data_IF_243909640459
#
_entry.id   IF_243909640459
#
_cell.length_a   1.000
_cell.length_b   1.000
_cell.length_c   1.000
_cell.angle_alpha   90.00
_cell.angle_beta   90.00
_cell.angle_gamma   90.00
#
_symmetry.space_group_name_H-M   'P 1'
#
loop_
_entity.id
_entity.type
_entity.pdbx_description
1 polymer ?
#
# COMPACT_ATOMS: atom_id res chain seq x y z
N UNK A 1 -21.72 11.62 -38.05
CA UNK A 1 -22.45 12.81 -37.88
C UNK A 1 -22.68 13.39 -39.54
N UNK A 2 -23.71 15.03 -39.20
CA UNK A 2 -24.11 15.42 -40.55
C UNK A 2 -22.62 15.51 -41.19
N UNK A 3 -21.42 16.17 -40.63
CA UNK A 3 -20.56 16.69 -41.44
C UNK A 3 -19.88 15.35 -42.21
N UNK A 4 -19.50 13.89 -41.73
CA UNK A 4 -19.50 12.84 -42.18
C UNK A 4 -19.78 12.16 -43.45
N UNK A 5 -21.72 12.35 -43.68
CA UNK A 5 -22.57 12.17 -44.27
C UNK A 5 -21.96 13.61 -45.48
N UNK A 6 -21.89 14.49 -45.22
CA UNK A 6 -21.71 16.01 -46.18
C UNK A 6 -20.09 15.53 -46.92
N UNK A 7 -19.44 14.68 -46.31
CA UNK A 7 -18.13 15.08 -46.74
C UNK A 7 -18.45 13.24 -47.99
N UNK A 8 -18.70 12.48 -47.44
CA UNK A 8 -19.07 11.38 -48.05
C UNK A 8 -19.66 11.78 -49.53
N UNK A 9 -20.91 12.83 -49.54
CA UNK A 9 -21.61 13.43 -50.54
C UNK A 9 -20.85 14.26 -51.40
N UNK A 10 -20.13 14.97 -51.38
CA UNK A 10 -18.97 16.02 -51.52
C UNK A 10 -18.00 15.10 -52.24
N UNK A 11 -17.44 14.25 -51.63
CA UNK A 11 -16.71 13.10 -52.65
C UNK A 11 -16.71 12.52 -53.99
N UNK A 12 -18.25 12.38 -54.35
CA UNK A 12 -18.87 11.74 -55.55
C UNK A 12 -18.75 10.01 -55.67
N UNK A 13 -18.00 9.95 -54.73
CA UNK A 13 -17.52 8.37 -55.04
C UNK A 13 -18.69 7.70 -54.36
N UNK A 14 -19.18 6.48 -56.21
CA UNK A 14 -19.76 5.45 -55.77
C UNK A 14 -19.53 4.33 -54.36
N UNK A 15 -20.53 4.47 -53.50
CA UNK A 15 -19.94 3.19 -52.41
C UNK A 15 -19.41 4.07 -51.41
N UNK A 16 -19.34 5.49 -51.33
CA UNK A 16 -18.64 6.17 -50.29
C UNK A 16 -19.89 6.14 -49.19
N UNK A 17 -19.72 5.15 -48.10
CA UNK A 17 -20.61 5.48 -47.01
C UNK A 17 -19.88 6.05 -45.56
N UNK A 18 -20.81 6.68 -45.26
CA UNK A 18 -20.44 7.58 -44.07
C UNK A 18 -20.50 6.27 -42.87
N UNK A 19 -20.05 6.15 -42.10
CA UNK A 19 -19.27 5.18 -41.28
C UNK A 19 -19.64 5.89 -39.81
N UNK A 20 -20.55 6.16 -39.82
CA UNK A 20 -20.94 6.91 -37.61
C UNK A 20 -20.07 6.24 -36.72
N UNK A 21 -19.65 7.08 -35.81
CA UNK A 21 -19.59 6.13 -34.34
C UNK A 21 -20.61 5.69 -33.95
N UNK A 22 -20.66 4.55 -33.76
CA UNK A 22 -21.65 3.39 -33.49
C UNK A 22 -21.01 3.35 -31.40
N UNK A 23 -21.86 3.21 -30.76
CA UNK A 23 -21.79 2.87 -29.41
C UNK A 23 -21.12 2.33 -28.71
N UNK A 24 -21.15 1.05 -30.22
CA UNK A 24 -20.47 -0.27 -29.95
C UNK A 24 -18.96 -0.14 -30.23
N UNK A 25 -18.49 0.93 -31.46
CA UNK A 25 -17.35 0.58 -32.57
C UNK A 25 -16.27 1.18 -32.28
N UNK A 26 -15.25 0.08 -32.68
CA UNK A 26 -13.83 0.46 -32.55
C UNK A 26 -12.88 1.06 -33.93
N UNK A 27 -13.11 2.14 -34.27
CA UNK A 27 -11.35 2.36 -34.87
C UNK A 27 -10.31 2.37 -34.84
N UNK A 28 -9.80 1.30 -35.38
CA UNK A 28 -8.32 1.57 -35.60
C UNK A 28 -7.36 2.17 -36.84
N UNK A 29 -6.83 3.14 -36.40
CA UNK A 29 -5.76 4.32 -36.98
C UNK A 29 -4.72 3.93 -37.35
N UNK A 30 -4.05 4.45 -37.97
CA UNK A 30 -2.38 4.40 -38.13
C UNK A 30 -1.94 5.54 -37.29
N UNK A 31 -1.17 5.01 -36.83
CA UNK A 31 -0.33 6.27 -35.41
C UNK A 31 0.19 7.49 -36.57
N UNK A 32 -0.45 8.53 -35.58
CA UNK A 32 0.39 10.05 -36.20
C UNK A 32 -0.64 10.73 -37.27
N UNK A 33 -1.95 10.03 -37.54
CA UNK A 33 -2.43 10.23 -38.63
C UNK A 33 -4.13 9.92 -38.54
N UNK A 34 -4.87 10.43 -39.23
CA UNK A 34 -6.59 10.26 -39.27
C UNK A 34 -6.98 8.97 -39.68
N UNK A 35 -5.85 8.12 -40.68
CA UNK A 35 -6.45 7.59 -41.60
C UNK A 35 -6.26 6.09 -41.05
N UNK A 36 -8.04 5.41 -41.07
CA UNK A 36 -8.16 4.44 -40.62
C UNK A 36 -7.95 3.51 -41.19
N UNK A 37 -7.35 1.99 -40.66
CA UNK A 37 -7.11 1.04 -40.92
C UNK A 37 -8.00 -0.02 -41.36
N UNK A 38 -8.64 0.12 -40.22
CA UNK A 38 -10.02 -0.75 -40.11
C UNK A 38 -11.27 -0.52 -38.94
N UNK A 39 -11.90 -0.94 -39.40
CA UNK A 39 -13.90 -0.19 -38.03
C UNK A 39 -14.04 -1.83 -37.55
N UNK A 40 -13.82 -1.67 -36.58
CA UNK A 40 -14.85 -2.99 -36.26
C UNK A 40 -16.22 -2.69 -35.22
N UNK A 41 -16.94 -3.22 -35.50
CA UNK A 41 -18.80 -3.01 -35.04
C UNK A 41 -18.80 -4.33 -34.91
N UNK A 42 -19.34 -5.33 -33.52
CA UNK A 42 -19.42 -6.60 -33.24
C UNK A 42 -21.11 -6.22 -32.59
N UNK A 43 -21.30 -5.15 -32.44
CA UNK A 43 -22.84 -4.72 -31.53
C UNK A 43 -22.02 -4.49 -30.25
N UNK A 44 -23.68 -4.57 -29.29
CA UNK A 44 -22.89 -4.44 -27.91
C UNK A 44 -22.33 -6.26 -27.39
N UNK A 45 -21.94 -5.61 -26.54
CA UNK A 45 -21.12 -6.62 -25.42
C UNK A 45 -19.86 -7.35 -26.47
N UNK A 46 -20.04 -7.48 -27.69
CA UNK A 46 -18.61 -7.95 -28.64
C UNK A 46 -17.65 -7.04 -28.26
N UNK A 47 -16.34 -7.36 -28.05
CA UNK A 47 -14.87 -6.48 -27.88
C UNK A 47 -14.37 -6.98 -29.02
N UNK A 48 -13.21 -5.88 -29.26
CA UNK A 48 -11.93 -6.29 -30.82
C UNK A 48 -11.27 -6.83 -29.34
N UNK A 49 -10.20 -7.80 -30.08
CA UNK A 49 -8.89 -8.56 -29.16
C UNK A 49 -8.26 -8.60 -31.17
N UNK A 50 -7.37 -7.75 -29.90
CA UNK A 50 -5.79 -8.08 -31.00
C UNK A 50 -4.86 -9.15 -30.12
N UNK A 51 -4.49 -9.98 -31.00
CA UNK A 51 -3.54 -11.17 -30.77
C UNK A 51 -2.25 -10.55 -31.43
N UNK A 52 -1.08 -10.65 -30.44
CA UNK A 52 0.35 -10.51 -31.30
C UNK A 52 0.43 -12.33 -32.04
N UNK A 53 1.32 -11.70 -33.55
CA UNK A 53 1.69 -13.00 -34.09
C UNK A 53 2.57 -13.96 -33.06
N UNK A 54 2.67 -15.13 -33.75
CA UNK A 54 3.51 -15.99 -33.26
C UNK A 54 4.87 -15.77 -34.42
N UNK A 55 6.17 -15.53 -33.95
CA UNK A 55 7.48 -15.68 -35.05
C UNK A 55 8.37 -17.12 -34.41
N UNK A 56 8.36 -17.28 -34.99
CA UNK A 56 9.22 -18.87 -34.93
C UNK A 56 9.31 -19.39 -33.55
N UNK A 57 8.15 -19.73 -33.12
CA UNK A 57 8.64 -20.07 -31.72
C UNK A 57 8.49 -18.95 -30.05
N UNK A 58 9.22 -17.93 -30.85
CA UNK A 58 9.13 -16.30 -29.97
C UNK A 58 7.93 -16.02 -29.48
N UNK A 59 8.03 -15.62 -27.86
CA UNK A 59 6.99 -14.69 -27.60
C UNK A 59 6.75 -13.36 -27.69
N UNK A 60 6.06 -13.41 -28.86
CA UNK A 60 5.85 -11.87 -29.34
C UNK A 60 5.39 -11.26 -28.45
N UNK A 61 4.85 -9.59 -28.55
CA UNK A 61 4.49 -8.62 -27.44
C UNK A 61 3.65 -7.96 -28.54
N UNK A 62 3.01 -7.05 -27.51
CA UNK A 62 2.06 -6.02 -27.79
C UNK A 62 2.70 -4.59 -27.46
N UNK A 63 2.79 -3.89 -28.19
CA UNK A 63 2.76 -2.41 -27.55
C UNK A 63 2.10 -1.70 -27.05
N UNK A 64 1.71 -1.38 -25.61
CA UNK A 64 0.35 -0.25 -25.65
C UNK A 64 1.56 1.04 -24.42
N UNK A 65 0.97 1.63 -24.98
CA UNK A 65 1.30 3.10 -23.57
C UNK A 65 2.62 3.04 -23.66
N UNK A 66 3.61 3.02 -24.50
CA UNK A 66 5.29 2.95 -24.39
C UNK A 66 5.71 1.56 -23.35
N UNK A 67 4.87 0.79 -23.39
CA UNK A 67 5.38 -0.44 -22.51
C UNK A 67 5.34 -1.70 -23.59
N UNK A 68 6.01 -2.87 -23.47
CA UNK A 68 5.78 -4.37 -24.04
C UNK A 68 5.03 -5.44 -23.15
N UNK A 69 4.08 -5.72 -23.40
CA UNK A 69 2.96 -6.84 -22.94
C UNK A 69 2.82 -8.64 -23.46
N UNK A 70 3.14 -9.22 -22.56
CA UNK A 70 2.84 -10.52 -23.55
C UNK A 70 1.23 -10.99 -23.62
N UNK A 71 0.76 -11.58 -23.78
CA UNK A 71 -0.55 -11.88 -24.60
C UNK A 71 -1.69 -11.09 -25.43
N UNK A 72 -2.22 -10.96 -25.24
CA UNK A 72 -4.16 -10.38 -25.95
C UNK A 72 -4.27 -9.44 -25.72
N UNK A 73 -4.57 -8.48 -26.48
CA UNK A 73 -5.32 -6.92 -25.84
C UNK A 73 -6.73 -7.09 -26.02
N UNK A 74 -7.64 -6.76 -25.34
CA UNK A 74 -9.34 -6.86 -25.73
C UNK A 74 -9.69 -4.57 -25.68
N UNK A 75 -10.24 -4.39 -26.45
CA UNK A 75 -10.67 -3.10 -26.53
C UNK A 75 -12.04 -2.93 -26.20
N UNK A 76 -12.72 -3.17 -25.20
CA UNK A 76 -14.11 -3.22 -24.79
C UNK A 76 -14.66 -1.53 -24.76
N UNK A 77 -15.56 -1.12 -25.60
CA UNK A 77 -16.44 0.38 -25.68
C UNK A 77 -16.97 -0.03 -24.45
N UNK A 78 -17.37 1.39 -24.11
CA UNK A 78 -17.83 1.98 -22.59
C UNK A 78 -18.92 3.37 -22.90
N UNK A 79 -19.73 3.28 -21.87
CA UNK A 79 -20.78 4.34 -22.11
C UNK A 79 -19.21 5.92 -22.49
N UNK A 80 -19.95 6.71 -22.82
CA UNK A 80 -19.46 8.10 -23.01
C UNK A 80 -18.47 8.11 -23.86
N UNK A 81 -18.36 7.24 -24.72
CA UNK A 81 -17.14 7.26 -26.01
C UNK A 81 -16.05 6.46 -25.50
N UNK A 82 -15.72 6.42 -23.80
CA UNK A 82 -13.99 5.46 -23.16
C UNK A 82 -14.18 4.39 -23.99
N UNK A 83 -12.79 3.78 -23.94
CA UNK A 83 -12.14 1.81 -24.08
C UNK A 83 -11.87 2.06 -23.00
N UNK A 84 -12.30 0.69 -22.20
CA UNK A 84 -11.64 -0.16 -21.18
C UNK A 84 -10.75 -1.10 -22.55
N UNK A 85 -9.59 -1.24 -21.66
CA UNK A 85 -8.07 -1.98 -22.57
C UNK A 85 -7.57 -3.25 -20.97
N UNK A 86 -8.03 -4.14 -21.61
CA UNK A 86 -7.78 -5.30 -21.11
C UNK A 86 -6.84 -6.32 -21.56
N UNK A 87 -5.79 -6.80 -20.89
CA UNK A 87 -4.82 -7.31 -21.33
C UNK A 87 -4.97 -8.70 -21.00
N UNK A 88 -5.09 -10.35 -21.59
CA UNK A 88 -5.10 -11.47 -21.44
C UNK A 88 -3.55 -11.89 -21.39
N UNK A 89 -3.45 -12.07 -20.26
CA UNK A 89 -2.16 -12.76 -20.23
C UNK A 89 -2.25 -13.96 -19.64
N UNK A 90 -1.13 -14.77 -19.64
CA UNK A 90 -0.81 -16.48 -19.18
C UNK A 90 -0.01 -16.17 -17.77
N UNK A 91 -0.46 -16.50 -16.63
CA UNK A 91 -0.52 -16.31 -15.07
C UNK A 91 1.03 -16.25 -15.71
N UNK A 92 1.91 -16.94 -15.61
CA UNK A 92 3.33 -17.33 -15.06
C UNK A 92 4.38 -15.99 -15.73
N UNK A 93 3.24 -15.44 -17.33
CA UNK A 93 3.91 -14.26 -17.39
C UNK A 93 3.82 -12.66 -16.61
N UNK A 94 2.67 -13.41 -15.93
CA UNK A 94 1.80 -12.09 -15.61
C UNK A 94 2.59 -12.20 -14.16
N UNK A 95 3.31 -13.27 -13.55
CA UNK A 95 3.90 -13.11 -12.33
C UNK A 95 5.25 -12.48 -12.25
N UNK A 96 5.92 -13.13 -13.69
CA UNK A 96 7.65 -12.82 -13.92
C UNK A 96 7.30 -11.02 -14.12
N UNK A 97 6.62 -10.38 -14.77
CA UNK A 97 6.02 -8.90 -14.97
C UNK A 97 5.74 -8.16 -13.73
N UNK A 98 4.75 -8.45 -12.83
CA UNK A 98 4.51 -8.33 -11.93
C UNK A 98 5.64 -7.93 -10.79
N UNK A 99 6.27 -9.31 -10.45
CA UNK A 99 7.52 -9.55 -9.39
C UNK A 99 8.66 -8.44 -10.06
N UNK A 100 8.70 -7.99 -11.31
CA UNK A 100 10.03 -7.58 -11.63
C UNK A 100 9.93 -5.88 -11.65
N UNK A 101 8.78 -5.82 -11.10
CA UNK A 101 8.43 -4.30 -10.94
C UNK A 101 8.59 -4.26 -9.12
N UNK A 102 8.10 -4.81 -8.26
CA UNK A 102 8.17 -5.29 -7.14
C UNK A 102 9.60 -5.33 -6.87
N UNK A 103 10.52 -6.30 -6.92
CA UNK A 103 11.69 -6.71 -6.37
C UNK A 103 12.54 -6.38 -7.25
N UNK A 104 13.76 -5.87 -7.40
CA UNK A 104 15.05 -6.43 -8.25
C UNK A 104 15.38 -7.35 -8.90
N UNK A 105 15.85 -7.64 -9.62
CA UNK A 105 16.07 -9.14 -10.66
C UNK A 105 17.73 -9.18 -10.13
N UNK A 106 18.37 -8.34 -8.98
CA UNK A 106 19.13 -8.69 -8.85
C UNK A 106 19.57 -9.56 -7.07
N UNK A 107 17.66 -9.26 -6.82
CA UNK A 107 17.95 -10.03 -5.58
C UNK A 107 18.30 -11.21 -5.48
N UNK A 108 18.39 -11.92 -3.88
CA UNK A 108 18.74 -13.41 -3.73
C UNK A 108 17.68 -14.30 -4.45
N UNK A 109 17.56 -14.95 -5.20
CA UNK A 109 16.32 -16.24 -6.31
C UNK A 109 14.98 -16.54 -5.25
N UNK A 110 15.28 -16.70 -3.66
CA UNK A 110 14.34 -17.08 -2.77
C UNK A 110 13.56 -16.24 -2.53
N UNK A 111 14.14 -14.75 -2.23
CA UNK A 111 13.21 -13.78 -2.31
C UNK A 111 12.30 -13.45 -3.76
N UNK A 112 12.79 -13.35 -4.40
CA UNK A 112 12.05 -13.26 -5.71
C UNK A 112 10.89 -14.46 -6.32
N UNK A 113 11.02 -15.66 -5.44
CA UNK A 113 10.07 -17.05 -5.16
C UNK A 113 8.83 -16.41 -4.61
N UNK A 114 9.50 -16.76 -3.00
CA UNK A 114 8.46 -16.19 -2.41
C UNK A 114 7.82 -15.06 -3.16
N UNK A 115 8.06 -13.91 -3.30
CA UNK A 115 6.88 -12.79 -4.07
C UNK A 115 6.33 -12.92 -5.44
N UNK A 116 6.89 -14.33 -6.24
CA UNK A 116 6.36 -14.68 -6.97
C UNK A 116 5.13 -15.54 -6.58
N UNK A 117 5.43 -16.35 -5.61
CA UNK A 117 4.00 -17.49 -4.80
C UNK A 117 2.85 -16.13 -4.07
N UNK A 118 3.22 -15.01 -3.81
CA UNK A 118 2.54 -14.25 -3.36
C UNK A 118 1.77 -13.45 -4.26
N UNK A 119 2.78 -13.15 -5.25
CA UNK A 119 1.97 -12.40 -6.34
C UNK A 119 0.64 -13.26 -7.22
N UNK A 120 0.82 -14.37 -7.67
CA UNK A 120 0.12 -15.60 -7.81
C UNK A 120 -0.82 -15.82 -7.30
N UNK A 121 -0.87 -15.68 -5.97
CA UNK A 121 -1.93 -16.12 -5.30
C UNK A 121 -3.28 -15.02 -5.22
N UNK A 122 -2.04 -14.09 -5.02
CA UNK A 122 -3.24 -12.75 -4.82
C UNK A 122 -3.67 -12.93 -6.02
N UNK A 123 -3.11 -12.60 -7.38
CA UNK A 123 -4.36 -12.81 -8.78
C UNK A 123 -5.09 -13.72 -8.46
N UNK A 124 -4.89 -14.98 -7.95
CA UNK A 124 -6.07 -16.20 -8.12
C UNK A 124 -7.37 -15.94 -6.80
N UNK A 125 -6.61 -15.28 -6.42
CA UNK A 125 -7.59 -14.90 -5.08
C UNK A 125 -8.60 -13.82 -5.59
N UNK A 126 -8.09 -12.86 -5.88
CA UNK A 126 -8.65 -11.32 -6.67
C UNK A 126 -9.39 -11.58 -7.55
N UNK A 127 -9.59 -12.69 -8.48
CA UNK A 127 -10.18 -12.85 -10.11
C UNK A 127 -11.54 -12.17 -9.38
N UNK A 128 -11.86 -11.31 -10.93
CA UNK A 128 -13.46 -10.78 -10.74
C UNK A 128 -13.74 -9.30 -9.87
N UNK A 129 -12.15 -8.91 -8.96
CA UNK A 129 -12.28 -7.80 -8.23
C UNK A 129 -12.99 -6.60 -8.60
N UNK A 130 -12.45 -6.11 -10.47
CA UNK A 130 -12.91 -5.04 -11.22
C UNK A 130 -14.08 -5.65 -12.18
N UNK A 131 -14.84 -6.64 -11.89
CA UNK A 131 -16.14 -7.33 -12.49
C UNK A 131 -16.66 -6.07 -13.27
N UNK A 132 -17.20 -5.04 -12.71
CA UNK A 132 -18.25 -4.17 -13.37
C UNK A 132 -17.35 -3.04 -13.79
N UNK A 133 -16.08 -3.61 -14.52
CA UNK A 133 -15.07 -2.24 -15.63
C UNK A 133 -14.84 -3.83 -16.36
N UNK A 134 -15.07 -4.91 -16.19
CA UNK A 134 -15.19 -6.18 -17.04
C UNK A 134 -13.57 -6.64 -17.63
N UNK A 135 -12.70 -6.50 -15.74
CA UNK A 135 -11.72 -7.08 -15.80
C UNK A 135 -11.33 -7.76 -14.90
N UNK A 136 -10.50 -8.81 -14.55
CA UNK A 136 -10.06 -8.98 -12.65
C UNK A 136 -9.29 -8.42 -11.89
N UNK A 137 -8.56 -7.80 -12.71
CA UNK A 137 -7.31 -6.62 -11.53
C UNK A 137 -6.67 -5.30 -12.61
N UNK A 138 -6.41 -4.39 -11.59
CA UNK A 138 -6.13 -3.80 -12.34
C UNK A 138 -4.28 -3.67 -11.87
N UNK A 139 -3.94 -2.63 -12.93
CA UNK A 139 -2.23 -2.71 -13.23
C UNK A 139 -2.17 -1.79 -12.25
N UNK A 140 -2.51 -1.21 -11.11
CA UNK A 140 -2.08 0.15 -9.97
C UNK A 140 -1.91 -0.75 -8.81
N UNK A 141 -1.76 0.27 -7.76
CA UNK A 141 -1.07 -0.12 -6.23
C UNK A 141 -2.80 -0.88 -5.56
N UNK A 142 -3.76 -0.22 -6.50
CA UNK A 142 -5.08 -0.92 -6.06
C UNK A 142 -5.11 -2.60 -5.80
N UNK A 143 -4.37 -3.17 -6.79
CA UNK A 143 -3.87 -4.46 -6.94
C UNK A 143 -2.77 -5.15 -7.20
N UNK A 144 -2.22 -4.95 -8.09
CA UNK A 144 -0.57 -4.94 -8.34
C UNK A 144 -0.12 -4.11 -9.39
N UNK A 145 0.97 -3.76 -9.15
CA UNK A 145 1.96 -2.86 -10.04
C UNK A 145 2.30 -3.49 -11.35
N UNK A 146 1.68 -3.07 -12.55
CA UNK A 146 1.60 -4.13 -13.37
C UNK A 146 2.37 -2.86 -14.97
N UNK A 147 3.77 -3.28 -15.44
CA UNK A 147 3.75 -2.69 -16.53
C UNK A 147 4.48 -3.30 -17.84
N UNK A 148 3.64 -4.69 -17.81
CA UNK A 148 4.30 -5.40 -18.77
C UNK A 148 5.98 -5.80 -18.47
N UNK A 149 6.72 -6.04 -19.91
CA UNK A 149 7.84 -6.94 -19.47
C UNK A 149 8.86 -6.21 -19.29
N UNK A 150 8.70 -4.77 -19.21
CA UNK A 150 9.93 -3.31 -19.04
C UNK A 150 11.20 -4.35 -17.92
N UNK A 151 10.87 -4.79 -17.31
CA UNK A 151 11.57 -4.93 -16.43
C UNK A 151 12.12 -6.15 -15.66
N UNK A 152 11.93 -7.37 -16.52
CA UNK A 152 11.79 -8.63 -16.55
C UNK A 152 12.96 -8.90 -16.94
N UNK A 153 13.89 -9.83 -16.12
CA UNK A 153 15.28 -10.41 -15.84
C UNK A 153 15.30 -11.73 -15.62
N UNK A 154 16.25 -12.77 -15.85
CA UNK A 154 16.42 -14.03 -15.64
C UNK A 154 16.34 -14.73 -14.39
N UNK A 155 16.52 -13.81 -13.41
CA UNK A 155 16.34 -14.04 -12.20
C UNK A 155 14.59 -14.40 -11.88
N UNK A 156 13.76 -13.07 -12.16
CA UNK A 156 12.59 -12.95 -12.17
C UNK A 156 11.35 -14.00 -12.96
N UNK A 157 11.96 -14.17 -14.50
CA UNK A 157 12.09 -15.45 -14.96
C UNK A 157 12.04 -16.64 -14.25
N UNK A 158 13.36 -17.23 -13.82
CA UNK A 158 13.39 -17.75 -13.11
C UNK A 158 12.81 -18.56 -11.60
N UNK A 159 12.54 -17.34 -11.10
CA UNK A 159 11.51 -17.57 -10.18
C UNK A 159 10.02 -17.74 -10.20
N UNK A 160 9.81 -17.08 -11.40
CA UNK A 160 8.12 -17.45 -11.72
C UNK A 160 8.23 -18.41 -12.26
N UNK A 161 9.38 -18.82 -13.17
CA UNK A 161 9.09 -20.41 -13.51
C UNK A 161 9.27 -21.82 -12.20
N UNK A 162 9.94 -21.56 -11.69
CA UNK A 162 10.48 -22.58 -10.30
C UNK A 162 9.52 -22.83 -9.61
N UNK A 163 8.66 -21.80 -8.83
CA UNK A 163 7.25 -21.70 -8.52
C UNK A 163 6.31 -22.07 -9.23
N UNK A 164 6.18 -22.21 -10.03
CA UNK A 164 4.85 -22.34 -11.38
C UNK A 164 3.57 -22.79 -10.47
N UNK A 165 2.67 -22.60 -10.77
CA UNK A 165 1.68 -22.89 -10.23
C UNK A 165 1.37 -23.09 -8.39
N UNK A 166 2.55 -22.89 -7.58
CA UNK A 166 2.58 -22.81 -6.29
C UNK A 166 1.52 -21.63 -5.31
N UNK A 167 0.71 -21.74 -4.88
CA UNK A 167 0.05 -20.76 -4.27
C UNK A 167 0.30 -21.08 -2.51
N UNK A 168 -0.73 -19.66 -1.89
CA UNK A 168 -0.08 -20.02 -0.33
C UNK A 168 -2.01 -20.46 0.12
N UNK A 169 -1.68 -21.25 0.85
CA UNK A 169 -2.96 -21.90 1.53
C UNK A 169 -2.93 -22.12 3.27
N UNK A 170 -4.14 -22.00 3.34
CA UNK A 170 -4.52 -21.76 4.91
C UNK A 170 -5.95 -22.25 4.88
N UNK A 171 -6.00 -23.60 5.92
CA UNK A 171 -7.49 -24.90 6.63
C UNK A 171 -7.84 -24.86 5.31
N UNK A 172 -7.01 -25.33 3.96
CA UNK A 172 -7.85 -25.80 2.54
C UNK A 172 -8.47 -25.08 1.37
N UNK A 173 -7.78 -23.45 2.31
CA UNK A 173 -8.30 -22.55 0.87
C UNK A 173 -6.88 -21.36 0.44
N UNK A 174 -7.51 -20.80 -0.82
CA UNK A 174 -6.30 -20.27 -0.81
C UNK A 174 -6.22 -18.84 0.30
N UNK A 175 -4.96 -18.43 0.86
CA UNK A 175 -4.45 -17.29 1.34
C UNK A 175 -4.94 -15.93 0.72
N UNK A 176 -5.08 -14.80 1.66
CA UNK A 176 -4.70 -13.46 0.87
C UNK A 176 -3.21 -13.36 1.27
N UNK A 177 -2.41 -12.96 -0.08
CA UNK A 177 -1.04 -12.75 0.53
C UNK A 177 -0.91 -11.22 -0.09
N UNK A 178 -0.85 -10.11 1.09
CA UNK A 178 -0.44 -8.55 0.92
C UNK A 178 1.18 -9.18 1.04
N UNK A 179 1.81 -7.83 0.73
CA UNK A 179 3.06 -7.69 0.68
C UNK A 179 3.42 -6.03 0.45
N UNK A 180 4.29 -5.91 1.16
CA UNK A 180 4.74 -4.32 1.22
C UNK A 180 6.35 -3.75 1.32
N UNK A 181 6.67 -2.98 1.16
CA UNK A 181 8.21 -2.67 1.15
C UNK A 181 9.14 -3.12 2.18
N UNK A 182 8.92 -2.34 3.13
CA UNK A 182 9.67 -2.81 4.56
C UNK A 182 9.23 -2.50 6.06
N UNK A 183 8.92 -3.20 7.04
CA UNK A 183 7.97 -2.80 7.92
C UNK A 183 8.80 -1.98 9.03
N UNK A 184 10.23 -1.84 9.43
CA UNK A 184 10.75 -1.42 10.27
C UNK A 184 10.88 -1.50 11.36
N UNK A 185 10.63 -3.29 11.38
CA UNK A 185 10.91 -4.22 12.84
C UNK A 185 9.77 -4.92 12.89
N UNK A 186 8.47 -4.40 12.71
CA UNK A 186 7.73 -5.72 12.25
C UNK A 186 6.33 -5.50 11.69
N UNK A 187 5.80 -6.26 10.85
CA UNK A 187 4.74 -6.70 10.50
C UNK A 187 3.30 -6.36 11.24
N UNK A 188 1.82 -6.35 10.63
CA UNK A 188 0.82 -6.03 11.85
C UNK A 188 0.23 -7.11 10.90
N UNK A 189 -1.00 -7.17 12.58
CA UNK A 189 -2.11 -7.78 11.94
C UNK A 189 -3.28 -7.40 11.44
N UNK A 190 -3.82 -7.85 10.01
CA UNK A 190 -4.97 -7.54 9.45
C UNK A 190 -6.16 -6.68 10.15
N UNK A 191 -6.26 -7.08 11.15
CA UNK A 191 -7.62 -6.41 12.10
C UNK A 191 -7.04 -4.90 12.91
N UNK A 192 -5.73 -4.69 12.48
CA UNK A 192 -4.93 -3.64 13.02
C UNK A 192 -4.66 -2.60 12.25
N UNK A 193 -4.89 -2.69 11.19
CA UNK A 193 -4.57 -2.46 9.88
C UNK A 193 -6.15 -1.47 8.90
N UNK A 194 -6.33 -2.43 8.73
CA UNK A 194 -7.95 -2.50 7.86
C UNK A 194 -9.09 -3.09 8.64
N UNK A 195 -10.47 -2.50 8.59
CA UNK A 195 -11.45 -3.22 8.89
C UNK A 195 -11.84 -4.43 8.08
N UNK A 196 -11.33 -5.96 8.68
CA UNK A 196 -12.26 -6.74 8.16
C UNK A 196 -13.15 -7.65 9.14
N UNK A 197 -13.99 -8.10 8.28
CA UNK A 197 -15.23 -8.91 9.25
C UNK A 197 -14.69 -10.11 8.72
N UNK A 198 -13.56 -10.49 8.16
CA UNK A 198 -13.04 -11.75 7.77
C UNK A 198 -12.09 -12.03 8.80
N UNK A 199 -12.13 -13.16 9.87
CA UNK A 199 -10.69 -13.31 10.21
C UNK A 199 -9.92 -13.95 9.79
N UNK A 200 -8.53 -13.59 9.39
CA UNK A 200 -7.03 -13.82 8.87
C UNK A 200 -6.09 -14.51 9.82
N UNK A 201 -6.35 -15.09 10.19
CA UNK A 201 -5.37 -16.03 11.68
C UNK A 201 -4.16 -16.04 10.78
N UNK A 202 -3.55 -16.13 9.84
CA UNK A 202 -2.51 -15.88 9.16
C UNK A 202 -1.70 -14.33 8.93
N UNK A 203 -2.08 -13.68 9.23
CA UNK A 203 -2.14 -12.63 8.79
C UNK A 203 -1.95 -11.84 10.67
N UNK A 204 -1.40 -12.36 11.29
CA UNK A 204 -1.31 -11.65 12.65
C UNK A 204 -0.30 -10.43 12.85
N UNK A 205 0.52 -10.60 12.17
CA UNK A 205 1.62 -9.36 12.22
C UNK A 205 2.98 -10.39 13.19
N UNK A 206 3.93 -10.29 12.79
CA UNK A 206 5.13 -10.88 13.59
C UNK A 206 6.49 -9.54 13.52
N UNK A 207 7.04 -9.78 14.70
CA UNK A 207 8.02 -9.42 15.10
C UNK A 207 9.28 -9.30 13.96
N UNK A 208 10.02 -8.81 13.06
CA UNK A 208 10.96 -9.28 11.62
C UNK A 208 12.08 -8.74 11.98
N UNK A 209 12.89 -9.64 12.65
CA UNK A 209 14.57 -9.28 13.45
C UNK A 209 15.74 -9.22 11.73
N UNK A 210 15.51 -9.84 11.00
CA UNK A 210 16.19 -9.88 10.06
C UNK A 210 15.65 -8.51 9.32
N UNK A 211 15.05 -7.79 8.68
CA UNK A 211 14.96 -6.48 7.88
C UNK A 211 16.19 -5.47 8.25
N UNK A 212 16.58 -5.81 9.76
CA UNK A 212 17.40 -4.45 10.18
C UNK A 212 18.73 -5.33 9.22
N UNK A 213 19.50 -6.34 8.67
CA UNK A 213 20.54 -6.19 8.18
C UNK A 213 20.68 -5.65 7.11
N UNK A 214 19.62 -5.43 6.41
CA UNK A 214 19.84 -4.80 4.87
C UNK A 214 19.28 -2.62 5.07
N UNK A 215 18.38 -3.03 6.81
CA UNK A 215 18.48 -1.05 6.59
C UNK A 215 18.98 -0.51 6.16
N UNK A 216 20.40 -0.35 6.23
CA UNK A 216 21.23 0.58 5.75
C UNK A 216 21.02 0.60 4.21
N UNK A 217 20.90 -0.25 3.64
CA UNK A 217 20.50 -0.21 1.91
C UNK A 217 19.15 0.33 1.48
N UNK A 218 18.47 0.55 2.34
CA UNK A 218 16.93 0.86 1.92
C UNK A 218 16.70 2.01 2.05
N UNK A 219 16.33 2.78 1.00
CA UNK A 219 16.29 4.37 1.06
C UNK A 219 14.96 4.90 1.64
N UNK A 220 15.56 5.81 2.71
CA UNK A 220 14.62 6.21 3.50
C UNK A 220 13.47 5.43 4.59
N UNK A 221 14.11 4.10 5.31
CA UNK A 221 13.80 3.27 5.78
C UNK A 221 14.10 3.65 7.06
N UNK A 222 13.60 4.89 7.39
CA UNK A 222 13.89 5.86 8.87
C UNK A 222 13.53 7.29 7.88
N UNK A 223 12.04 7.55 7.92
CA UNK A 223 11.60 9.31 7.31
C UNK A 223 10.99 10.07 8.64
N UNK A 224 11.49 11.89 8.57
CA UNK A 224 11.00 12.38 9.24
C UNK A 224 10.01 13.54 8.44
N UNK A 225 8.85 13.70 9.11
CA UNK A 225 7.98 14.73 8.62
C UNK A 225 7.61 15.53 9.89
N UNK A 226 7.81 17.02 10.12
CA UNK A 226 7.31 18.18 11.07
C UNK A 226 6.37 18.74 10.75
N UNK A 227 5.34 18.55 11.47
CA UNK A 227 4.13 19.57 11.50
C UNK A 227 4.15 20.77 12.24
N UNK A 228 3.44 22.05 11.99
CA UNK A 228 3.68 22.36 13.03
C UNK A 228 1.95 22.73 13.42
N UNK A 229 1.24 23.20 14.85
CA UNK A 229 -0.08 23.62 15.39
C UNK A 229 -0.66 23.75 13.72
N UNK A 230 -0.24 24.84 13.25
CA UNK A 230 -0.95 25.25 12.47
C UNK A 230 -1.60 24.60 11.42
N UNK A 231 -0.54 24.31 10.79
CA UNK A 231 -0.33 22.90 9.72
C UNK A 231 -1.47 21.61 9.99
N UNK A 232 -1.24 21.31 11.11
CA UNK A 232 -2.32 20.26 11.69
C UNK A 232 -3.06 20.66 11.70
N UNK A 233 -3.88 21.71 12.25
CA UNK A 233 -5.10 22.68 12.36
C UNK A 233 -5.63 22.60 10.92
N UNK A 234 -5.12 23.04 10.06
CA UNK A 234 -4.91 23.42 8.52
C UNK A 234 -5.22 21.91 7.64
N UNK A 235 -4.87 21.01 8.24
CA UNK A 235 -4.74 19.54 7.65
C UNK A 235 -6.56 19.01 8.23
N UNK A 236 -6.69 19.18 9.69
CA UNK A 236 -7.63 18.68 10.44
C UNK A 236 -8.97 19.76 9.57
N UNK A 237 -8.81 21.14 9.03
CA UNK A 237 -10.36 21.78 8.68
C UNK A 237 -10.00 21.23 7.05
N UNK A 238 -9.62 21.00 6.60
CA UNK A 238 -9.33 20.23 4.68
C UNK A 238 -9.79 18.95 5.43
N UNK A 239 -10.33 18.27 6.01
CA UNK A 239 -10.96 16.84 5.89
C UNK A 239 -12.45 17.13 6.82
N UNK A 240 -12.93 18.60 7.13
CA UNK A 240 -13.68 18.70 7.73
C UNK A 240 -13.91 18.45 9.51
N UNK A 241 -12.69 18.45 10.02
CA UNK A 241 -12.52 18.30 11.47
C UNK A 241 -12.05 19.76 11.97
N UNK A 242 -13.47 20.38 12.37
CA UNK A 242 -13.42 21.76 12.83
C UNK A 242 -12.33 21.87 14.43
N UNK A 243 -11.59 22.57 14.96
CA UNK A 243 -11.06 22.41 15.83
C UNK A 243 -10.78 23.72 16.25
N UNK A 244 -9.70 24.15 17.74
CA UNK A 244 -9.42 25.18 17.90
C UNK A 244 -7.79 25.17 17.58
N UNK A 245 -7.67 26.06 18.06
CA UNK A 245 -5.76 25.73 18.37
C UNK A 245 -5.11 24.30 18.84
N UNK A 246 -4.21 23.50 17.69
CA UNK A 246 -4.26 22.42 18.45
C UNK A 246 -2.74 22.49 19.16
N UNK A 247 -3.12 22.16 20.65
CA UNK A 247 -2.10 22.08 21.80
C UNK A 247 -1.17 20.79 21.74
N UNK A 248 -1.84 19.86 21.36
CA UNK A 248 -1.23 18.34 21.33
C UNK A 248 -1.57 17.22 20.40
N UNK A 249 -0.39 16.45 19.85
CA UNK A 249 -0.60 15.58 18.84
C UNK A 249 0.35 14.25 19.08
N UNK A 250 0.05 13.25 19.23
CA UNK A 250 0.66 12.09 20.15
C UNK A 250 0.02 10.79 20.08
N UNK A 251 0.54 10.02 20.03
CA UNK A 251 0.65 8.28 19.67
C UNK A 251 -0.38 8.04 20.90
N UNK A 252 -1.43 7.66 20.83
CA UNK A 252 -2.58 7.41 22.30
C UNK A 252 -2.73 5.96 22.37
N UNK A 253 -2.39 5.12 21.50
CA UNK A 253 -2.68 3.56 21.22
C UNK A 253 -1.60 3.02 20.51
N UNK A 254 -1.08 1.70 20.83
CA UNK A 254 -0.01 0.78 20.29
C UNK A 254 -0.13 -0.39 20.28
N UNK A 255 -0.09 -0.97 19.13
CA UNK A 255 -0.22 -2.84 18.94
C UNK A 255 0.53 -3.58 19.67
N UNK A 256 0.51 -4.64 19.63
CA UNK A 256 1.67 -5.66 20.88
C UNK A 256 2.91 -5.69 20.05
N UNK A 257 2.87 -5.70 18.52
CA UNK A 257 4.26 -5.82 17.49
C UNK A 257 4.98 -4.17 17.55
N UNK A 258 4.38 -3.12 18.26
CA UNK A 258 4.44 -1.84 18.99
C UNK A 258 4.26 -0.91 18.02
N UNK A 259 3.47 -1.26 16.38
CA UNK A 259 2.88 -0.27 15.29
C UNK A 259 1.75 0.74 16.37
N UNK A 260 1.68 1.82 15.17
CA UNK A 260 0.44 3.03 16.37
C UNK A 260 -0.58 2.59 15.53
N UNK A 261 -1.37 1.67 16.65
CA UNK A 261 -2.92 1.71 16.54
C UNK A 261 -3.81 3.12 16.78
N UNK A 262 -3.46 4.12 17.72
CA UNK A 262 -4.13 5.37 17.22
C UNK A 262 -3.67 6.27 17.80
N UNK A 263 -4.04 7.61 17.02
CA UNK A 263 -3.00 8.82 17.33
C UNK A 263 -3.96 9.79 17.56
N UNK A 264 -3.91 11.21 18.30
CA UNK A 264 -4.96 11.79 18.66
C UNK A 264 -4.09 13.58 18.27
N UNK A 265 -5.07 14.55 17.97
CA UNK A 265 -4.49 15.61 18.24
C UNK A 265 -5.82 16.25 18.98
N UNK A 266 -5.27 16.87 19.68
CA UNK A 266 -5.98 17.99 20.84
C UNK A 266 -6.04 19.35 20.73
N UNK A 267 -6.98 20.12 21.22
CA UNK A 267 -7.25 20.88 20.72
C UNK A 267 -7.63 22.21 22.05
N UNK A 268 -6.45 23.25 21.87
CA UNK A 268 -7.52 24.20 23.48
C UNK A 268 -8.71 24.30 23.65
N UNK A 269 -9.28 24.27 22.97
CA UNK A 269 -10.67 24.15 23.14
C UNK A 269 -11.32 22.45 24.13
N UNK A 270 -10.35 21.82 24.76
CA UNK A 270 -10.62 20.68 25.13
C UNK A 270 -10.38 19.47 24.35
N UNK A 271 -10.91 19.63 22.84
CA UNK A 271 -11.79 18.62 22.27
C UNK A 271 -10.77 17.73 21.87
N UNK A 272 -10.75 16.48 21.14
CA UNK A 272 -10.21 15.45 20.47
C UNK A 272 -10.43 14.87 19.14
N UNK A 273 -9.43 14.55 18.46
CA UNK A 273 -9.72 13.94 16.88
C UNK A 273 -8.79 12.51 16.92
N UNK A 274 -9.26 11.28 17.19
CA UNK A 274 -8.55 10.17 16.90
C UNK A 274 -8.60 9.39 15.89
N UNK A 275 -7.52 9.32 15.40
CA UNK A 275 -7.26 8.22 13.87
C UNK A 275 -6.95 6.90 14.27
N UNK A 276 -7.60 5.82 14.09
CA UNK A 276 -7.18 4.46 14.42
C UNK A 276 -7.02 3.50 12.98
N UNK A 277 -5.90 2.90 13.20
CA UNK A 277 -5.71 1.89 11.98
C UNK A 277 -5.17 2.17 11.00
N UNK A 278 -5.37 2.24 9.39
CA UNK A 278 -4.82 2.44 8.57
C UNK A 278 -5.14 4.07 8.44
N UNK A 279 -6.16 5.18 8.89
CA UNK A 279 -5.82 6.12 9.19
C UNK A 279 -5.35 6.79 10.08
N UNK A 280 -4.59 6.47 10.86
CA UNK A 280 -3.62 6.86 11.61
C UNK A 280 -2.18 7.27 10.76
N UNK A 281 -1.97 6.65 9.95
CA UNK A 281 -0.99 6.64 8.90
C UNK A 281 -1.38 7.62 7.85
N UNK A 282 -2.22 6.98 6.78
CA UNK A 282 -3.02 7.63 5.64
C UNK A 282 -3.27 8.96 5.91
N UNK A 283 -4.07 9.57 6.94
CA UNK A 283 -4.60 10.77 6.99
C UNK A 283 -3.42 11.70 7.36
N UNK A 284 -2.41 11.50 7.82
CA UNK A 284 -0.98 12.41 8.08
C UNK A 284 -0.31 12.00 6.93
N UNK A 285 -0.75 10.89 6.15
CA UNK A 285 0.62 10.98 4.93
C UNK A 285 1.80 10.57 5.24
N UNK A 286 1.38 10.18 6.26
CA UNK A 286 3.05 9.08 6.85
C UNK A 286 3.64 7.87 5.80
N UNK A 287 4.22 7.40 5.93
CA UNK A 287 5.03 6.07 5.01
C UNK A 287 4.51 4.94 5.48
N UNK A 288 4.78 4.54 6.96
CA UNK A 288 4.26 3.05 7.34
C UNK A 288 3.39 3.78 8.76
N UNK A 289 2.89 2.74 9.50
CA UNK A 289 1.99 3.21 10.78
C UNK A 289 3.19 2.77 11.79
N UNK A 290 4.33 2.35 11.55
CA UNK A 290 5.25 2.06 12.63
C UNK A 290 6.16 3.80 12.85
N UNK A 291 5.62 4.53 13.76
CA UNK A 291 5.99 5.77 13.73
C UNK A 291 6.32 6.01 15.39
N UNK A 292 6.72 7.37 15.51
CA UNK A 292 7.19 8.03 16.88
C UNK A 292 6.77 9.31 17.00
N UNK A 293 6.06 9.75 17.68
CA UNK A 293 6.02 11.33 17.86
C UNK A 293 6.61 12.00 18.67
N UNK A 294 7.71 13.07 18.71
CA UNK A 294 8.20 13.89 19.62
C UNK A 294 7.81 15.28 19.35
N UNK A 295 8.45 16.21 20.20
CA UNK A 295 7.34 17.78 20.44
C UNK A 295 6.08 17.87 20.90
N UNK A 296 5.21 16.97 21.29
CA UNK A 296 4.23 16.23 21.73
C UNK A 296 4.25 17.14 23.26
N UNK A 297 3.09 18.05 23.62
CA UNK A 297 3.30 18.55 24.82
C UNK A 297 3.84 17.50 25.94
N UNK A 298 4.20 17.55 26.89
CA UNK A 298 4.93 16.49 27.99
C UNK A 298 3.15 16.19 29.40
N UNK A 299 2.65 15.60 28.51
CA UNK A 299 1.57 15.50 29.66
C UNK A 299 1.69 14.11 30.45
N UNK A 300 1.61 14.37 31.56
CA UNK A 300 2.06 13.55 32.58
C UNK A 300 0.76 12.53 32.77
N UNK A 301 0.95 11.52 32.78
CA UNK A 301 0.14 10.30 33.20
C UNK A 301 -0.08 9.76 34.55
N UNK A 302 -1.71 10.42 34.78
CA UNK A 302 -1.78 10.28 36.38
C UNK A 302 -2.59 9.23 36.42
N UNK A 303 -2.83 8.08 37.04
CA UNK A 303 -3.27 6.66 36.62
C UNK A 303 -4.13 6.44 35.01
N UNK A 304 -4.89 4.96 35.32
CA UNK A 304 -5.24 4.95 33.65
C UNK A 304 -5.86 5.62 33.21
N UNK A 305 -6.81 7.03 33.57
CA UNK A 305 -7.46 7.62 33.13
C UNK A 305 -7.48 9.69 32.74
N UNK A 306 -6.24 9.73 33.32
CA UNK A 306 -5.25 11.55 33.32
C UNK A 306 -4.50 11.27 33.04
N UNK A 307 -4.77 12.66 31.77
CA UNK A 307 -3.51 13.73 31.41
C UNK A 307 -3.26 14.75 32.07
N UNK A 308 -2.49 14.81 32.90
CA UNK A 308 -1.99 16.32 33.40
C UNK A 308 -1.16 17.30 32.00
N UNK A 309 -1.48 17.78 31.61
CA UNK A 309 -1.16 19.06 30.34
C UNK A 309 0.18 19.37 31.18
N UNK A 310 0.16 19.89 32.30
CA UNK A 310 1.24 20.58 33.61
C UNK A 310 1.39 19.76 34.77
N UNK A 311 2.38 20.23 35.51
CA UNK A 311 2.15 19.73 37.34
C UNK A 311 2.19 20.86 37.63
N UNK A 312 1.56 22.34 37.12
CA UNK A 312 0.90 23.38 37.92
C UNK A 312 0.04 23.02 38.79
N UNK A 313 -0.44 23.13 39.49
CA UNK A 313 -2.11 22.93 40.71
C UNK A 313 -1.94 21.68 41.00
N UNK A 314 -0.88 20.15 40.82
CA UNK A 314 -0.70 19.02 41.08
C UNK A 314 -0.31 19.07 42.98
N UNK A 315 -1.34 18.56 43.68
CA UNK A 315 -0.59 17.73 44.78
C UNK A 315 0.31 16.57 44.86
N UNK A 316 1.56 16.65 45.72
CA UNK A 316 1.65 15.12 46.13
C UNK A 316 1.60 14.82 47.68
N UNK A 317 1.15 13.63 47.92
CA UNK A 317 1.56 12.98 48.91
C UNK A 317 3.12 12.20 49.32
N UNK A 318 3.35 12.80 50.34
CA UNK A 318 4.69 12.24 50.63
C UNK A 318 4.20 10.82 51.73
N UNK A 319 5.56 10.40 51.70
CA UNK A 319 5.25 8.73 52.60
C UNK A 319 4.98 9.10 54.13
N UNK A 320 4.39 10.46 54.67
CA UNK A 320 4.35 10.60 56.07
C UNK A 320 2.69 10.92 55.70
N UNK A 321 1.96 10.59 54.76
CA UNK A 321 0.78 11.21 54.68
C UNK A 321 0.88 12.85 54.40
N UNK A 322 1.52 13.46 54.13
CA UNK A 322 1.48 14.93 54.55
C UNK A 322 1.26 15.85 52.89
N UNK A 323 0.24 16.28 52.38
CA UNK A 323 0.02 16.71 51.10
C UNK A 323 0.41 18.18 50.99
N UNK A 324 1.10 18.48 49.97
CA UNK A 324 2.01 20.03 49.40
C UNK A 324 1.50 19.80 48.10
N UNK A 325 1.76 20.59 47.40
CA UNK A 325 1.27 21.54 46.12
C UNK A 325 3.19 21.14 45.56
N UNK A 326 3.00 20.65 43.98
CA UNK A 326 3.72 20.27 42.94
C UNK A 326 4.71 21.60 42.76
N UNK A 327 5.68 22.31 43.45
CA UNK A 327 6.25 23.67 42.97
C UNK A 327 6.22 23.61 41.30
N UNK A 328 5.95 24.75 40.58
CA UNK A 328 5.74 25.05 39.38
C UNK A 328 7.13 25.20 38.89
N UNK A 329 7.41 24.23 37.92
CA UNK A 329 8.83 24.30 37.00
C UNK A 329 9.69 22.76 37.57
N UNK A 330 9.06 22.79 38.66
CA UNK A 330 9.15 21.03 39.26
C UNK A 330 9.26 20.02 38.20
N UNK A 331 10.81 18.88 38.41
CA UNK A 331 10.57 17.54 37.77
C UNK A 331 10.59 17.22 38.84
N UNK A 332 9.58 16.08 38.82
CA UNK A 332 9.50 15.00 39.95
C UNK A 332 10.54 13.63 39.25
N UNK A 333 10.69 13.07 39.99
CA UNK A 333 11.25 11.72 40.20
C UNK A 333 10.34 10.73 40.58
N UNK A 334 9.78 9.52 39.30
CA UNK A 334 9.60 8.68 39.64
C UNK A 334 10.33 7.26 40.04
N UNK A 335 10.10 6.28 40.81
CA UNK A 335 10.41 5.06 41.55
C UNK A 335 9.63 3.95 39.83
N UNK A 336 10.92 3.69 39.57
CA UNK A 336 10.48 2.73 38.28
C UNK A 336 10.80 1.09 38.83
N UNK A 337 10.96 -0.20 38.32
CA UNK A 337 11.31 -0.87 38.45
C UNK A 337 12.62 -1.24 38.47
N UNK A 338 13.64 -0.34 37.76
CA UNK A 338 14.79 -0.35 37.40
C UNK A 338 15.63 1.20 38.45
N UNK A 339 15.07 1.25 39.38
CA UNK A 339 15.61 2.41 39.99
C UNK A 339 14.78 4.01 39.98
N UNK A 340 15.30 4.79 40.26
CA UNK A 340 14.60 6.24 40.43
C UNK A 340 15.14 6.77 39.51
N UNK A 341 14.02 7.06 38.62
CA UNK A 341 14.31 7.91 37.58
C UNK A 341 13.23 9.14 37.32
N UNK A 342 14.63 10.62 37.08
CA UNK A 342 13.62 11.66 36.91
C UNK A 342 12.62 11.56 35.39
N UNK A 343 11.42 12.28 35.89
CA UNK A 343 10.38 12.16 34.57
C UNK A 343 11.00 13.30 34.01
N UNK A 344 11.16 12.89 32.80
CA UNK A 344 11.46 13.98 31.81
C UNK A 344 10.27 13.86 30.93
N UNK A 345 9.60 15.31 31.19
CA UNK A 345 8.68 16.52 31.06
C UNK A 345 9.61 17.28 30.36
N UNK A 346 9.56 17.15 28.87
CA UNK A 346 9.94 18.60 28.63
C UNK A 346 8.61 19.38 28.59
N UNK A 347 8.42 20.42 29.08
CA UNK A 347 7.32 21.65 29.04
C UNK A 347 7.21 21.42 27.13
N UNK A 348 6.28 21.27 26.51
CA UNK A 348 6.55 21.52 25.01
C UNK A 348 6.21 22.66 24.72
N UNK A 349 7.46 23.80 24.58
CA UNK A 349 7.15 25.22 24.35
C UNK A 349 7.12 25.48 22.77
N UNK A 350 7.28 24.10 22.17
CA UNK A 350 7.59 23.79 20.73
C UNK A 350 6.53 23.86 19.94
N UNK A 351 6.33 24.56 18.85
CA UNK A 351 5.29 25.17 18.02
C UNK A 351 4.69 23.56 17.01
N UNK A 352 6.20 23.08 16.91
CA UNK A 352 5.89 21.72 15.65
C UNK A 352 6.23 20.25 16.73
N UNK A 353 5.46 19.24 15.88
CA UNK A 353 5.98 17.71 16.21
C UNK A 353 6.75 17.19 14.83
N UNK A 354 7.45 16.52 15.44
CA UNK A 354 8.15 15.84 14.22
C UNK A 354 7.76 14.21 15.01
N UNK A 355 7.30 13.68 13.10
CA UNK A 355 6.83 12.68 13.29
C UNK A 355 8.01 11.46 12.54
N UNK A 356 8.60 10.92 13.17
CA UNK A 356 9.57 9.69 12.77
C UNK A 356 9.01 8.33 12.22
N UNK A 357 9.12 7.83 11.02
CA UNK A 357 8.39 6.95 9.99
C UNK A 357 9.52 5.81 10.45
N UNK A 358 9.69 4.43 10.86
CA UNK A 358 10.30 3.36 10.19
C UNK A 358 9.64 2.32 9.14
N UNK A 359 10.08 2.25 8.07
CA UNK A 359 9.72 1.48 7.27
C UNK A 359 8.73 2.00 6.46
N UNK A 360 8.32 0.99 5.41
CA UNK A 360 7.45 1.57 4.18
C UNK A 360 6.02 0.43 3.83
N UNK A 361 4.77 1.17 3.75
CA UNK A 361 3.79 0.27 3.58
C UNK A 361 2.51 0.25 4.69
N UNK A 362 1.81 -0.80 3.97
CA UNK A 362 0.91 -0.86 4.89
C UNK A 362 1.13 -2.22 6.08
N UNK A 363 2.09 -2.48 6.25
CA UNK A 363 2.52 -3.71 7.18
C UNK A 363 1.82 -4.61 7.29
N UNK A 364 1.14 -5.34 6.57
CA UNK A 364 0.32 -6.77 6.27
C UNK A 364 0.84 -7.13 5.57
N UNK A 365 1.40 -8.91 6.28
CA UNK A 365 1.65 -9.39 5.42
C UNK A 365 3.06 -9.96 5.52
N UNK A 366 3.61 -9.95 3.80
CA UNK A 366 4.95 -10.15 3.25
C UNK A 366 6.23 -8.60 3.64
N UNK A 367 6.73 -8.44 4.44
CA UNK A 367 7.82 -7.45 4.04
C UNK A 367 8.96 -7.87 2.41
N UNK A 368 9.13 -7.28 1.65
CA UNK A 368 10.04 -7.55 0.71
C UNK A 368 11.29 -7.20 1.25
N UNK A 369 11.63 -6.34 1.96
CA UNK A 369 13.24 -6.24 2.15
C UNK A 369 13.26 -7.16 3.52
N UNK A 370 12.26 -7.45 4.53
CA UNK A 370 12.34 -8.65 5.14
C UNK A 370 13.05 -10.32 5.05
N UNK A 371 11.95 -10.24 3.87
CA UNK A 371 12.10 -11.81 2.52
C UNK A 371 13.31 -11.46 1.82
N UNK A 372 14.08 -10.11 1.39
CA UNK A 372 15.37 -10.25 0.84
C UNK A 372 16.51 -10.74 2.16
N UNK A 373 16.01 -9.85 3.21
CA UNK A 373 17.01 -10.71 4.16
C UNK A 373 16.96 -11.56 4.43
N UNK A 374 16.19 -12.42 4.72
CA UNK A 374 15.70 -14.04 5.11
C UNK A 374 16.26 -14.71 4.07
N UNK A 375 16.25 -14.81 2.99
CA UNK A 375 17.16 -15.56 1.58
C UNK A 375 18.37 -15.31 2.04
N UNK A 376 19.07 -13.99 1.87
CA UNK A 376 20.65 -13.82 2.32
C UNK A 376 21.03 -14.50 3.55
N UNK A 377 20.08 -14.89 4.44
CA UNK A 377 20.78 -15.51 5.34
C UNK A 377 20.53 -16.97 5.32
N UNK A 378 19.89 -17.33 4.14
CA UNK A 378 19.75 -18.89 3.44
C UNK A 378 18.42 -19.46 3.67
N UNK A 379 16.94 -18.59 4.21
CA UNK A 379 16.15 -19.10 4.22
C UNK A 379 15.21 -19.43 2.71
N UNK A 380 14.72 -20.57 2.42
CA UNK A 380 13.89 -20.74 1.38
C UNK A 380 12.55 -20.00 1.46
N UNK A 381 12.54 -19.83 0.26
CA UNK A 381 10.77 -19.12 -0.48
C UNK A 381 9.65 -19.60 0.32
N UNK A 382 9.81 -20.74 0.59
CA UNK A 382 8.56 -21.68 2.09
C UNK A 382 8.99 -21.49 3.04
N UNK A 383 10.38 -21.01 3.83
CA UNK A 383 10.35 -20.92 5.27
C UNK A 383 9.88 -18.85 4.82
N UNK A 384 10.39 -18.54 4.46
CA UNK A 384 10.12 -17.16 4.41
C UNK A 384 8.10 -16.72 4.03
N UNK A 385 7.75 -17.63 3.75
CA UNK A 385 6.34 -17.59 2.94
C UNK A 385 5.82 -17.82 4.44
N UNK A 386 6.31 -19.00 5.51
CA UNK A 386 5.39 -19.62 6.42
C UNK A 386 5.78 -18.65 7.49
N UNK A 387 7.10 -17.67 7.76
CA UNK A 387 6.84 -16.70 8.49
C UNK A 387 6.27 -15.65 8.11
N UNK A 388 6.06 -15.12 7.26
CA UNK A 388 4.99 -13.79 7.35
C UNK A 388 3.24 -14.20 7.20
N UNK A 389 3.20 -15.48 7.06
CA UNK A 389 2.43 -16.17 7.22
C UNK A 389 1.81 -17.34 7.94
N UNK A 390 1.27 -17.01 9.02
CA UNK A 390 1.44 -18.28 10.51
C UNK A 390 0.75 -19.12 10.03
N UNK A 391 0.70 -20.44 9.97
CA UNK A 391 0.32 -21.86 9.85
C UNK A 391 -0.15 -21.73 8.16
N UNK A 392 0.61 -21.65 7.07
CA UNK A 392 0.34 -21.91 6.15
C UNK A 392 1.21 -22.56 5.57
N UNK A 393 0.46 -23.66 4.45
CA UNK A 393 0.92 -23.87 3.35
C UNK A 393 1.35 -23.90 2.10
N UNK A 394 2.67 -24.34 1.30
CA UNK A 394 2.87 -23.46 0.00
C UNK A 394 2.81 -25.14 -0.88
N UNK A 395 1.81 -24.97 -1.66
CA UNK A 395 1.54 -26.26 -2.48
C UNK A 395 0.95 -25.86 -4.16
#
# INVERSE_FOLDING_TARGET
SGEANAAAAALGAAGAEAVGTSSSGVSVVRTGTSRVLFQFDGGAGVSLVVRPGLEDGVKTVTHFRGYRYYGDFQYQRRSGGNLTVVNFVPMEDYVNCVISREMSNSWPLEALKAQAVCARTYAAMNRNKHSSNGFDVCGSTDCQVYFGTAWTGTNTARAAEETAGKHVWYGGRMAQTFYFSCDGGATESVGNVWRSDVDMPYLKGVVDPYEADVASQIEKYTSTVTFTKRELKELLHSKNYMCADVVDFRVTETTPTGNVLTVTVFDAAGKSWSFSKEKARTFFGLRSQRYTISGSGAGYYVNKDGVLPSMSGVYAVNGSGNVSQVPSGSMPYVVTRDGIARMEGEAASGNTFTVTTYGWGHNVGMSQWGANAMARRGHTYEEILKFYFTGVEVR
#
